data_IF_903816699248
#
_entry.id   IF_903816699248
#
_cell.length_a   1.000
_cell.length_b   1.000
_cell.length_c   1.000
_cell.angle_alpha   90.00
_cell.angle_beta   90.00
_cell.angle_gamma   90.00
#
_symmetry.space_group_name_H-M   'P 1'
#
loop_
_entity.id
_entity.type
_entity.pdbx_description
1 polymer ?
#
# COMPACT_ATOMS: atom_id res chain seq x y z
N UNK A 1 15.66 8.25 -7.95
CA UNK A 1 15.64 6.92 -8.26
C UNK A 1 14.60 6.91 -9.68
N UNK A 2 14.80 6.30 -10.01
CA UNK A 2 14.41 6.22 -11.78
C UNK A 2 13.25 5.27 -12.36
N UNK A 3 12.35 5.98 -12.70
CA UNK A 3 11.66 4.84 -13.24
C UNK A 3 12.05 3.35 -14.14
N UNK A 4 12.88 3.71 -14.56
CA UNK A 4 13.91 2.39 -15.06
C UNK A 4 13.83 1.39 -14.23
N UNK A 5 14.16 1.76 -13.02
CA UNK A 5 15.08 0.26 -11.91
C UNK A 5 13.43 -0.09 -11.49
N UNK A 6 12.26 -0.23 -12.60
CA UNK A 6 10.73 -1.08 -11.70
C UNK A 6 10.87 -1.93 -13.04
N UNK A 7 10.18 -3.27 -12.57
CA UNK A 7 9.92 -4.00 -13.75
C UNK A 7 9.01 -3.91 -14.77
N UNK A 8 9.52 -4.39 -15.55
CA UNK A 8 8.62 -3.71 -17.01
C UNK A 8 7.06 -3.84 -16.92
N UNK A 9 6.85 -4.86 -16.79
CA UNK A 9 5.55 -5.38 -16.39
C UNK A 9 5.00 -4.27 -15.02
N UNK A 10 5.41 -3.95 -13.96
CA UNK A 10 4.75 -3.32 -13.17
C UNK A 10 4.67 -1.70 -14.09
N UNK A 11 5.94 -1.24 -14.58
CA UNK A 11 5.97 -0.01 -15.78
C UNK A 11 4.70 0.07 -16.31
N UNK A 12 4.70 -0.99 -16.97
CA UNK A 12 3.09 -0.69 -17.89
C UNK A 12 1.87 -0.81 -16.99
N UNK A 13 1.61 -1.35 -15.93
CA UNK A 13 0.56 -1.13 -15.27
C UNK A 13 0.34 -0.26 -14.69
N UNK A 14 1.53 0.72 -14.12
CA UNK A 14 1.65 1.86 -13.45
C UNK A 14 0.94 3.01 -14.48
N UNK A 15 1.50 2.87 -15.80
CA UNK A 15 1.26 3.77 -16.83
C UNK A 15 0.11 3.77 -17.16
N UNK A 16 -0.84 3.09 -16.82
CA UNK A 16 -2.31 2.88 -17.00
C UNK A 16 -3.07 3.85 -16.24
N UNK A 17 -2.77 3.64 -14.99
CA UNK A 17 -3.16 3.73 -13.90
C UNK A 17 -3.83 5.92 -13.88
N UNK A 18 -3.11 6.42 -14.23
CA UNK A 18 -3.84 8.19 -14.46
C UNK A 18 -4.54 8.29 -15.28
N UNK A 19 -5.40 7.22 -16.25
CA UNK A 19 -6.14 7.38 -16.82
C UNK A 19 -7.49 7.18 -16.11
N UNK A 20 -7.49 6.82 -14.50
CA UNK A 20 -8.31 6.43 -13.56
C UNK A 20 -8.55 7.99 -12.94
N UNK A 21 -8.01 8.68 -12.79
CA UNK A 21 -7.64 9.68 -11.57
C UNK A 21 -8.76 10.62 -11.66
N UNK A 22 -9.46 10.76 -12.80
CA UNK A 22 -10.96 11.65 -12.34
C UNK A 22 -11.83 10.71 -11.98
N UNK A 23 -12.35 9.52 -11.72
CA UNK A 23 -12.66 8.73 -11.44
C UNK A 23 -12.53 8.92 -9.53
N UNK A 24 -11.69 9.23 -9.30
CA UNK A 24 -11.43 9.26 -7.71
C UNK A 24 -12.16 10.53 -7.17
N UNK A 25 -13.28 10.75 -6.17
CA UNK A 25 -13.81 11.35 -6.12
C UNK A 25 -13.52 12.54 -5.18
N UNK A 26 -13.68 13.41 -4.98
CA UNK A 26 -13.15 14.81 -4.61
C UNK A 26 -12.79 14.35 -3.04
N UNK A 27 -13.91 14.58 -2.39
CA UNK A 27 -13.43 13.86 -0.53
C UNK A 27 -12.13 12.99 -0.60
N UNK A 28 -12.21 12.00 -1.40
CA UNK A 28 -10.99 11.12 -1.41
C UNK A 28 -9.43 12.22 -1.90
N UNK A 29 -9.59 12.77 -3.20
CA UNK A 29 -8.81 13.43 -3.25
C UNK A 29 -8.25 14.56 -2.69
N UNK A 30 -8.83 15.17 -1.68
CA UNK A 30 -8.34 15.99 -0.70
C UNK A 30 -7.86 15.03 0.46
N UNK A 31 -8.22 13.84 1.08
CA UNK A 31 -7.43 12.83 1.87
C UNK A 31 -6.02 12.49 1.15
N UNK A 32 -6.18 12.28 -0.20
CA UNK A 32 -4.41 11.97 -1.00
C UNK A 32 -3.75 12.97 -1.10
N UNK A 33 -4.54 14.40 -0.80
CA UNK A 33 -3.36 15.57 -1.24
C UNK A 33 -3.03 15.72 0.33
N UNK A 34 -3.50 15.77 1.41
CA UNK A 34 -3.21 15.53 2.80
C UNK A 34 -2.03 14.72 3.09
N UNK A 35 -1.92 12.67 2.58
CA UNK A 35 -1.05 12.60 2.51
C UNK A 35 0.19 12.73 1.64
N UNK A 36 0.32 13.75 0.16
CA UNK A 36 1.33 14.48 -0.54
C UNK A 36 1.37 15.60 0.11
N UNK A 37 1.10 15.99 1.13
CA UNK A 37 1.36 17.37 1.83
C UNK A 37 2.23 17.18 2.73
N UNK A 38 1.74 15.79 3.55
CA UNK A 38 2.76 15.14 4.70
C UNK A 38 3.85 14.45 4.26
N UNK A 39 4.13 13.89 3.21
CA UNK A 39 5.04 13.46 2.57
C UNK A 39 6.28 14.84 1.81
N UNK A 40 5.76 15.28 1.29
CA UNK A 40 6.79 16.77 0.51
C UNK A 40 7.17 17.50 2.64
N UNK A 41 6.59 17.31 3.21
CA UNK A 41 6.93 18.03 4.53
C UNK A 41 8.33 17.41 5.49
N UNK A 42 7.97 15.92 4.45
CA UNK A 42 9.36 15.50 5.77
C UNK A 42 10.19 15.32 4.77
N UNK A 43 10.87 16.21 3.67
CA UNK A 43 11.65 16.20 2.82
C UNK A 43 12.74 15.06 3.00
N UNK A 44 12.36 13.88 2.47
CA UNK A 44 12.64 12.48 1.91
C UNK A 44 12.88 11.50 2.91
N UNK A 45 12.49 12.21 4.48
CA UNK A 45 12.25 11.03 5.36
C UNK A 45 10.81 10.96 5.85
N UNK A 46 9.69 10.17 4.72
CA UNK A 46 8.42 9.95 4.86
C UNK A 46 8.21 8.61 5.56
N UNK A 47 7.72 8.25 6.73
CA UNK A 47 7.15 6.76 6.81
C UNK A 47 5.74 6.82 6.68
N UNK A 48 5.40 5.93 6.30
CA UNK A 48 3.72 5.66 5.97
C UNK A 48 3.15 4.16 6.77
N UNK A 49 2.41 4.37 7.27
CA UNK A 49 1.73 2.47 8.12
C UNK A 49 0.19 2.94 7.26
N UNK A 50 0.53 1.44 6.35
CA UNK A 50 -0.93 1.52 5.66
C UNK A 50 -1.78 0.40 7.09
N UNK A 51 -2.84 0.28 7.51
CA UNK A 51 -3.16 -0.31 8.34
C UNK A 51 -4.89 -1.13 7.68
N UNK A 52 -5.08 -2.20 8.05
CA UNK A 52 -6.75 -2.78 8.17
C UNK A 52 -6.63 -4.10 9.44
N UNK A 53 -7.74 -4.40 9.41
CA UNK A 53 -7.97 -5.14 11.04
C UNK A 53 -6.97 -6.34 10.80
N UNK A 54 -6.74 -7.36 9.55
CA UNK A 54 -6.03 -8.42 10.23
C UNK A 54 -4.23 -8.30 9.87
N UNK A 55 -4.13 -7.35 8.91
CA UNK A 55 -2.95 -7.15 8.10
C UNK A 55 -2.26 -8.36 6.88
N UNK A 56 -3.53 -8.38 6.50
CA UNK A 56 -3.77 -9.33 5.32
C UNK A 56 -3.99 -9.29 3.94
N UNK A 57 -4.80 -8.27 3.48
CA UNK A 57 -4.92 -8.27 2.33
C UNK A 57 -4.42 -6.50 1.51
N UNK A 58 -5.50 -6.10 1.80
CA UNK A 58 -5.10 -4.55 1.63
C UNK A 58 -4.13 -3.38 2.09
N UNK A 59 -3.63 -3.65 3.46
CA UNK A 59 -3.06 -2.81 3.74
C UNK A 59 -1.24 -3.45 3.24
N UNK A 60 -1.19 -4.95 3.30
CA UNK A 60 0.45 -5.30 2.14
C UNK A 60 0.19 -4.55 1.18
N UNK A 61 -1.20 -4.72 0.07
CA UNK A 61 -1.43 -4.05 -1.24
C UNK A 61 -1.29 -2.56 -0.82
N UNK A 62 -1.70 -2.32 -0.30
CA UNK A 62 -1.20 -0.59 -0.07
C UNK A 62 0.09 -0.26 0.43
N UNK A 63 1.10 -0.73 1.42
CA UNK A 63 2.63 -0.52 1.48
C UNK A 63 3.47 -0.93 0.10
N UNK A 64 3.06 -1.83 -0.62
CA UNK A 64 4.10 -1.99 -1.99
C UNK A 64 3.45 -1.22 -2.77
N UNK A 65 2.24 -0.89 -3.01
CA UNK A 65 1.63 0.10 -4.05
C UNK A 65 2.54 1.70 -3.79
N UNK A 66 2.50 2.14 -2.28
CA UNK A 66 2.98 3.31 -1.74
C UNK A 66 4.77 2.99 -2.40
N UNK A 67 5.24 1.80 -2.31
CA UNK A 67 6.69 1.66 -2.75
C UNK A 67 7.05 2.39 -4.03
N UNK A 68 6.11 1.24 -4.96
CA UNK A 68 6.23 1.42 -6.23
C UNK A 68 5.93 2.60 -6.69
N UNK A 69 5.07 3.05 -6.38
CA UNK A 69 4.42 4.67 -6.48
C UNK A 69 5.25 5.87 -6.45
N UNK A 70 5.83 5.56 -5.48
CA UNK A 70 6.94 6.15 -4.92
C UNK A 70 8.46 6.08 -6.04
N UNK A 71 8.58 5.09 -6.12
CA UNK A 71 9.47 5.32 -7.12
C UNK A 71 9.28 5.44 -8.97
N UNK A 72 8.23 5.44 -8.70
CA UNK A 72 7.28 5.80 -10.30
C UNK A 72 7.47 6.88 -10.23
N UNK A 73 6.94 7.96 -9.43
CA UNK A 73 7.10 9.38 -9.58
C UNK A 73 8.39 10.47 -8.92
N UNK A 74 9.34 9.30 -8.46
CA UNK A 74 10.55 10.49 -7.68
C UNK A 74 10.35 10.62 -6.77
N UNK A 75 9.24 10.32 -5.60
CA UNK A 75 9.26 10.64 -3.95
C UNK A 75 9.93 10.09 -3.58
N UNK A 76 11.51 10.43 -3.60
CA UNK A 76 12.66 10.22 -2.44
C UNK A 76 12.75 9.70 -1.29
N UNK A 77 13.05 8.52 -0.68
CA UNK A 77 13.23 8.69 0.97
C UNK A 77 11.75 8.34 1.41
N UNK A 78 10.99 7.78 0.87
CA UNK A 78 9.48 7.04 1.47
C UNK A 78 9.76 5.83 1.77
N UNK A 79 9.41 5.79 2.90
CA UNK A 79 9.55 4.18 3.70
C UNK A 79 7.61 3.84 3.98
N UNK A 80 7.30 2.64 3.49
CA UNK A 80 6.20 2.10 3.23
C UNK A 80 6.40 0.95 4.10
N UNK A 81 5.48 0.85 5.28
CA UNK A 81 4.90 -0.15 6.55
C UNK A 81 3.05 -0.64 6.03
N UNK A 82 3.30 -1.74 6.61
CA UNK A 82 1.88 -2.80 6.71
C UNK A 82 1.52 -2.82 8.29
N UNK A 83 0.35 -2.91 8.99
CA UNK A 83 0.22 -3.40 10.35
C UNK A 83 -1.56 -3.72 10.24
N UNK A 84 -2.26 -4.36 11.31
CA UNK A 84 -3.12 -4.94 11.34
C UNK A 84 -3.71 -4.30 12.90
N UNK A 85 -4.66 -4.57 13.61
CA UNK A 85 -5.22 -4.21 14.76
C UNK A 85 -5.12 -5.83 15.27
N UNK A 86 -5.08 -7.04 14.56
CA UNK A 86 -4.98 -8.23 14.49
C UNK A 86 -3.35 -8.30 13.46
N UNK A 87 -2.77 -9.77 13.60
CA UNK A 87 -1.79 -10.09 12.79
C UNK A 87 -2.00 -11.72 12.37
N UNK A 88 -2.40 -11.98 11.12
CA UNK A 88 -2.83 -13.27 10.89
C UNK A 88 -2.07 -13.73 9.82
N UNK A 89 -1.77 -13.53 7.89
CA UNK A 89 -1.14 -14.02 7.29
C UNK A 89 -1.24 -13.25 6.27
N UNK A 90 -0.33 -12.97 5.12
CA UNK A 90 -0.33 -12.55 3.88
C UNK A 90 -1.37 -13.37 2.95
N UNK A 91 -2.77 -12.96 2.60
CA UNK A 91 -3.50 -13.72 2.34
C UNK A 91 -2.76 -14.11 0.37
N UNK A 92 -3.08 -15.46 0.33
CA UNK A 92 -2.60 -15.95 -1.26
C UNK A 92 -2.97 -14.97 -2.31
N UNK A 93 -4.25 -14.67 -2.14
CA UNK A 93 -5.41 -13.74 -3.04
C UNK A 93 -4.68 -12.84 -3.62
N UNK A 94 -4.11 -12.00 -2.65
CA UNK A 94 -3.88 -11.00 -2.54
C UNK A 94 -2.07 -10.51 -2.99
N UNK A 95 -1.11 -12.10 -2.58
CA UNK A 95 -0.41 -12.29 -3.20
C UNK A 95 -0.55 -12.45 -4.77
N UNK A 96 -0.86 -12.91 -5.31
CA UNK A 96 -1.37 -13.36 -6.33
C UNK A 96 -1.90 -12.21 -7.25
N UNK A 97 -2.66 -11.61 -7.31
CA UNK A 97 -3.00 -10.25 -7.79
C UNK A 97 -1.70 -9.35 -7.78
N UNK A 98 -1.22 -9.36 -6.57
CA UNK A 98 -0.03 -8.65 -6.82
C UNK A 98 1.25 -8.54 -8.05
N UNK A 99 1.41 -9.95 -7.67
CA UNK A 99 1.94 -11.06 -8.72
C UNK A 99 1.42 -10.14 -10.38
N UNK A 100 0.35 -11.07 -11.17
CA UNK A 100 -0.47 -10.23 -11.95
C UNK A 100 -0.26 -8.70 -12.16
N UNK A 101 -0.15 -7.99 -11.43
CA UNK A 101 -0.43 -6.39 -11.52
C UNK A 101 1.67 -6.69 -11.74
N UNK A 102 2.28 -7.16 -11.09
CA UNK A 102 3.97 -7.38 -12.06
C UNK A 102 5.09 -7.00 -11.08
N UNK A 103 4.52 -6.79 -9.55
CA UNK A 103 5.60 -7.69 -8.20
C UNK A 103 6.27 -8.99 -8.62
N UNK A 104 7.36 -9.20 -7.98
CA UNK A 104 7.84 -10.40 -7.61
C UNK A 104 8.05 -10.73 -6.42
N UNK A 105 7.24 -11.48 -5.66
CA UNK A 105 6.88 -12.04 -4.24
C UNK A 105 6.88 -12.93 -4.23
N UNK A 106 8.39 -13.78 -3.22
CA UNK A 106 8.95 -14.94 -3.14
C UNK A 106 8.82 -14.95 -1.23
N UNK A 107 7.98 -16.42 -0.64
CA UNK A 107 7.75 -16.99 0.86
C UNK A 107 8.89 -17.37 0.54
N UNK A 108 9.79 -16.62 1.98
CA UNK A 108 11.42 -16.96 2.41
C UNK A 108 10.93 -18.00 3.86
N UNK A 109 10.10 -18.08 4.61
CA UNK A 109 9.85 -19.04 5.89
C UNK A 109 8.54 -19.70 5.65
N UNK A 110 8.68 -21.30 6.11
CA UNK A 110 7.39 -21.88 6.38
C UNK A 110 6.65 -21.23 7.27
N UNK A 111 5.49 -21.71 7.67
CA UNK A 111 4.35 -21.60 8.95
C UNK A 111 3.15 -21.00 8.41
N UNK A 112 2.18 -20.72 9.76
CA UNK A 112 0.83 -19.59 9.57
C UNK A 112 0.97 -18.17 9.20
N UNK A 113 2.27 -17.82 9.21
CA UNK A 113 2.30 -16.64 8.78
C UNK A 113 3.30 -16.89 8.28
N UNK A 114 3.86 -16.68 6.89
CA UNK A 114 5.20 -16.43 6.59
C UNK A 114 5.91 -15.56 6.23
N UNK A 115 6.86 -15.23 6.07
CA UNK A 115 7.88 -13.95 5.89
C UNK A 115 7.85 -14.24 4.17
N UNK A 116 7.08 -13.24 3.66
CA UNK A 116 7.31 -12.82 2.24
C UNK A 116 8.31 -12.14 1.66
N UNK A 117 9.62 -12.07 0.91
CA UNK A 117 10.22 -11.20 0.17
C UNK A 117 9.42 -10.26 -1.17
N UNK A 118 9.16 -9.45 -1.42
CA UNK A 118 8.50 -8.75 -2.33
C UNK A 118 9.63 -7.75 -3.28
N UNK A 119 9.68 -7.52 -4.23
CA UNK A 119 10.53 -6.87 -5.21
C UNK A 119 9.20 -6.28 -6.02
N UNK A 120 9.85 -4.89 -6.90
CA UNK A 120 9.12 -3.92 -7.38
C UNK A 120 10.29 -3.74 -8.35
N UNK A 121 11.27 -3.95 -8.55
CA UNK A 121 12.59 -3.53 -9.34
C UNK A 121 13.55 -4.49 -9.23
N UNK A 122 14.50 -4.34 -10.32
CA UNK A 122 15.61 -5.22 -10.27
C UNK A 122 17.04 -4.40 -8.76
N UNK A 123 16.68 -2.89 -9.01
CA UNK A 123 18.13 -2.25 -7.93
C UNK A 123 17.24 -1.54 -6.96
N UNK A 124 15.69 -1.91 -6.40
CA UNK A 124 15.33 -1.60 -5.41
C UNK A 124 15.22 -2.28 -4.35
N UNK A 125 15.71 -1.94 -3.25
CA UNK A 125 15.68 -2.87 -2.13
C UNK A 125 14.59 -3.45 -1.84
N UNK A 126 14.81 -4.79 -1.94
CA UNK A 126 13.63 -5.97 -1.31
C UNK A 126 12.98 -5.45 -0.14
N UNK A 127 11.53 -5.36 -0.20
CA UNK A 127 10.64 -5.27 0.65
C UNK A 127 10.48 -6.64 1.65
N UNK A 128 10.44 -6.53 2.83
CA UNK A 128 9.93 -8.10 3.57
C UNK A 128 8.30 -7.87 4.28
N UNK A 129 7.63 -8.84 3.51
CA UNK A 129 6.61 -8.49 4.21
C UNK A 129 5.65 -9.54 4.81
N UNK A 130 4.93 -9.67 5.78
CA UNK A 130 4.15 -10.66 6.76
C UNK A 130 3.29 -9.42 7.97
N UNK A 131 2.51 -10.27 7.76
CA UNK A 131 1.09 -10.16 8.78
C UNK A 131 2.36 -9.49 10.67
N UNK A 132 1.34 -8.60 10.92
CA UNK A 132 2.03 -7.82 11.98
C UNK A 132 0.96 -6.81 12.52
N UNK A 133 0.76 -6.81 14.14
CA UNK A 133 -0.11 -5.93 14.51
C UNK A 133 1.06 -4.19 13.89
N UNK A 134 0.25 -3.22 13.71
CA UNK A 134 0.69 -1.49 13.84
C UNK A 134 1.23 -0.85 14.48
N UNK A 135 1.79 -1.76 15.75
CA UNK A 135 2.49 -1.17 16.43
C UNK A 135 3.38 -2.68 16.34
N UNK A 136 3.68 -3.70 15.91
CA UNK A 136 4.95 -4.03 16.27
C UNK A 136 6.50 -3.73 16.28
N UNK A 137 7.31 -4.02 16.53
CA UNK A 137 8.74 -3.29 16.03
C UNK A 137 9.60 -3.27 15.13
N UNK A 138 8.92 -3.91 13.57
CA UNK A 138 9.20 -3.72 12.62
C UNK A 138 8.16 -2.58 11.76
N UNK A 139 7.47 -1.91 12.68
CA UNK A 139 7.12 -0.83 12.16
C UNK A 139 7.46 0.68 12.75
N UNK A 140 7.14 1.80 12.17
CA UNK A 140 7.86 3.22 12.93
C UNK A 140 7.09 2.77 14.20
N UNK A 141 7.58 3.71 15.33
CA UNK A 141 7.29 4.00 16.54
C UNK A 141 6.32 5.19 17.09
N UNK A 142 6.81 6.57 15.75
CA UNK A 142 6.60 7.80 15.94
C UNK A 142 6.98 8.07 14.34
N UNK A 143 5.94 9.47 14.57
CA UNK A 143 6.43 10.29 13.24
C UNK A 143 5.63 10.02 11.82
N UNK A 144 5.14 8.77 11.78
CA UNK A 144 4.33 7.98 10.43
C UNK A 144 3.04 8.82 10.12
N UNK A 145 3.21 8.48 8.87
CA UNK A 145 1.12 8.85 8.84
C UNK A 145 0.63 7.58 8.69
N UNK A 146 -0.39 7.20 9.20
CA UNK A 146 -1.39 6.11 9.46
C UNK A 146 -2.40 6.48 8.42
N UNK A 147 -2.69 5.26 7.58
CA UNK A 147 -3.19 5.07 6.66
C UNK A 147 -4.69 4.27 7.04
N UNK A 148 -5.75 4.14 7.14
CA UNK A 148 -6.84 3.56 7.79
C UNK A 148 -7.62 2.44 6.55
N UNK A 149 -6.76 1.75 5.59
CA UNK A 149 -7.65 1.12 4.72
C UNK A 149 -8.87 0.77 4.98
N UNK A 150 -9.58 0.31 5.79
CA UNK A 150 -10.53 -0.47 6.17
C UNK A 150 -11.74 0.20 7.48
N UNK A 151 -12.79 0.21 7.15
CA UNK A 151 -13.65 0.59 8.31
C UNK A 151 -13.62 0.30 9.53
N UNK A 152 -13.72 -1.37 10.05
CA UNK A 152 -13.36 -1.78 10.89
C UNK A 152 -12.21 -1.22 11.82
N UNK A 153 -10.94 -1.25 11.03
CA UNK A 153 -9.99 -0.97 11.60
C UNK A 153 -9.49 0.88 12.16
N UNK A 154 -10.49 1.65 11.05
CA UNK A 154 -10.84 2.77 11.35
C UNK A 154 -11.81 3.60 12.82
N UNK A 155 -12.81 2.49 12.63
CA UNK A 155 -13.98 2.77 13.63
C UNK A 155 -13.21 2.20 14.92
N UNK A 156 -12.42 0.95 15.22
CA UNK A 156 -11.73 0.45 16.25
C UNK A 156 -10.50 1.38 16.72
N UNK A 157 -9.96 1.96 16.09
CA UNK A 157 -8.81 2.41 15.84
C UNK A 157 -8.47 4.19 15.67
N UNK A 158 -9.50 4.86 16.52
CA UNK A 158 -9.99 6.09 16.28
C UNK A 158 -8.30 7.27 16.83
N UNK A 159 -7.49 6.97 17.53
CA UNK A 159 -6.54 6.94 17.72
C UNK A 159 -5.15 6.20 17.45
N UNK A 160 -4.01 6.35 16.93
CA UNK A 160 -3.07 5.68 16.62
C UNK A 160 -1.71 6.21 17.20
N UNK A 161 -0.98 5.57 17.86
CA UNK A 161 -0.18 5.89 19.22
C UNK A 161 1.48 6.51 17.85
N UNK A 162 1.37 7.48 18.45
CA UNK A 162 2.99 7.80 17.68
C UNK A 162 3.00 8.26 16.30
N UNK A 163 1.31 8.26 15.49
CA UNK A 163 1.40 8.83 14.40
C UNK A 163 1.43 10.41 14.74
N UNK A 164 2.03 11.00 13.49
CA UNK A 164 1.97 12.27 13.18
C UNK A 164 0.99 12.52 12.49
N UNK A 165 0.26 11.71 11.61
CA UNK A 165 -0.91 12.04 10.40
C UNK A 165 -1.73 10.92 10.27
N UNK A 166 -2.73 10.95 10.61
CA UNK A 166 -4.08 9.53 10.42
C UNK A 166 -5.09 10.27 9.36
N UNK A 167 -5.21 9.25 8.40
CA UNK A 167 -6.26 9.61 7.01
C UNK A 167 -7.26 8.15 7.24
N UNK A 168 -8.11 8.45 7.22
CA UNK A 168 -9.46 7.22 6.34
C UNK A 168 -9.73 7.56 4.72
N UNK A 169 -9.30 6.41 4.68
CA UNK A 169 -8.90 5.67 3.15
C UNK A 169 -9.22 4.47 2.82
N UNK A 170 -10.91 3.50 3.27
CA UNK A 170 -11.48 2.79 3.08
C UNK A 170 -11.45 2.21 1.54
N UNK A 171 -10.89 1.34 1.43
CA UNK A 171 -11.24 0.49 0.29
C UNK A 171 -11.96 -1.02 0.56
N UNK A 172 -13.10 -1.58 -0.05
CA UNK A 172 -13.44 -2.64 -0.09
C UNK A 172 -12.81 -3.80 0.43
N UNK A 173 -13.53 -4.68 0.93
CA UNK A 173 -12.80 -5.39 1.57
C UNK A 173 -12.53 -6.93 0.05
N UNK A 174 -11.82 -7.67 -0.66
CA UNK A 174 -12.03 -8.56 -1.68
C UNK A 174 -12.50 -9.73 -1.20
N UNK A 175 -12.37 -9.99 0.35
CA UNK A 175 -12.78 -11.35 0.82
C UNK A 175 -13.97 -11.90 0.77
N UNK A 176 -15.46 -10.62 0.38
CA UNK A 176 -16.60 -10.80 -0.27
C UNK A 176 -16.76 -11.92 -1.13
N UNK A 177 -15.67 -11.69 -1.91
CA UNK A 177 -15.54 -12.76 -3.46
C UNK A 177 -15.40 -14.25 -3.38
N UNK A 178 -14.31 -14.21 -1.70
CA UNK A 178 -13.77 -15.60 -2.14
C UNK A 178 -14.39 -17.10 -2.01
N UNK A 179 -13.98 -17.64 -2.73
CA UNK A 179 -14.42 -18.86 -2.93
C UNK A 179 -15.81 -18.89 -4.09
N UNK A 180 -15.92 -17.46 -4.60
CA UNK A 180 -16.43 -17.54 -5.96
C UNK A 180 -15.93 -17.66 -7.33
N UNK A 181 -16.87 -17.52 -8.03
CA UNK A 181 -15.94 -17.35 -9.70
C UNK A 181 -15.66 -16.14 -9.56
N UNK A 182 -16.12 -14.66 -8.92
CA UNK A 182 -15.64 -13.68 -8.91
C UNK A 182 -14.02 -13.33 -8.56
N UNK A 183 -13.86 -14.25 -7.64
CA UNK A 183 -12.88 -14.07 -6.68
C UNK A 183 -11.10 -13.37 -7.32
N UNK A 184 -10.86 -14.37 -8.33
CA UNK A 184 -9.93 -13.08 -8.80
C UNK A 184 -9.70 -12.07 -9.24
N UNK A 185 -11.05 -11.59 -9.89
CA UNK A 185 -11.80 -10.57 -10.43
C UNK A 185 -11.79 -9.32 -9.26
N UNK A 186 -12.10 -9.50 -8.03
CA UNK A 186 -12.04 -8.73 -7.11
C UNK A 186 -10.83 -8.39 -6.17
N UNK A 187 -10.32 -9.38 -6.13
CA UNK A 187 -8.53 -9.46 -5.69
C UNK A 187 -7.92 -8.02 -6.64
N UNK A 188 -8.26 -8.73 -8.26
CA UNK A 188 -7.33 -7.64 -9.00
C UNK A 188 -8.00 -6.33 -8.97
N UNK A 189 -9.48 -6.16 -9.22
CA UNK A 189 -9.75 -4.66 -8.93
C UNK A 189 -9.51 -3.72 -7.51
N UNK A 190 -9.63 -4.98 -6.40
CA UNK A 190 -9.06 -4.04 -5.24
C UNK A 190 -7.70 -3.40 -5.50
N UNK A 191 -6.86 -4.52 -6.07
CA UNK A 191 -5.42 -3.84 -5.79
C UNK A 191 -4.64 -2.64 -6.51
N UNK A 192 -5.94 -2.80 -8.18
CA UNK A 192 -5.47 -1.69 -8.84
C UNK A 192 -6.63 -0.41 -8.50
N UNK A 193 -7.67 -0.50 -7.43
CA UNK A 193 -8.22 0.94 -6.75
C UNK A 193 -7.05 1.37 -5.65
N UNK A 194 -6.64 0.41 -5.62
CA UNK A 194 -5.81 0.70 -3.82
C UNK A 194 -4.22 1.47 -5.16
N UNK A 195 -3.62 0.72 -6.01
CA UNK A 195 -2.68 0.98 -6.75
C UNK A 195 -3.15 2.85 -7.18
N UNK A 196 -3.65 2.91 -8.08
CA UNK A 196 -4.28 4.13 -8.44
C UNK A 196 -4.87 5.24 -7.49
N UNK A 197 -5.49 5.17 -6.20
CA UNK A 197 -5.15 6.09 -5.25
C UNK A 197 -3.52 6.60 -4.61
N UNK A 198 -2.72 5.54 -4.23
CA UNK A 198 -1.28 5.75 -3.98
C UNK A 198 -0.87 6.41 -5.08
N UNK A 199 -1.04 6.12 -6.71
CA UNK A 199 -0.17 6.83 -7.16
C UNK A 199 -0.58 8.17 -7.82
N UNK A 200 -2.06 8.43 -7.30
CA UNK A 200 -2.41 9.62 -7.49
C UNK A 200 -2.17 10.14 -5.87
N UNK A 201 -1.66 10.29 -4.95
CA UNK A 201 -1.01 10.71 -3.70
C UNK A 201 0.50 11.05 -4.18
N UNK A 202 1.34 10.41 -4.48
CA UNK A 202 2.54 10.14 -5.03
C UNK A 202 2.76 10.88 -6.12
N UNK A 203 2.12 11.72 -7.29
CA UNK A 203 1.91 12.48 -8.43
C UNK A 203 1.95 13.75 -7.52
N UNK A 204 0.70 13.63 -6.67
CA UNK A 204 0.54 15.09 -5.53
C UNK A 204 1.74 15.91 -5.04
N UNK A 205 2.40 14.47 -4.50
CA UNK A 205 3.93 14.67 -3.76
C UNK A 205 5.16 14.61 -4.42
N UNK A 206 5.00 14.55 -5.58
CA UNK A 206 6.51 14.72 -6.27
C UNK A 206 5.77 16.05 -6.98
N UNK A 207 4.99 16.77 -6.98
CA UNK A 207 4.50 18.59 -7.42
C UNK A 207 3.70 18.24 -8.78
N UNK A 208 2.92 17.44 -8.95
CA UNK A 208 1.85 16.75 -10.07
C UNK A 208 2.12 17.91 -10.83
N UNK A 209 2.73 17.62 -12.09
CA UNK A 209 2.35 18.21 -13.43
C UNK A 209 1.38 17.79 -14.32
#
# INVERSE_FOLDING_TARGET
MSKANLFEALRQYLSTLPAGFSHIPEPRKAILRSLADYIRKQKGGAQIVVICTHNSRRSHMGQLWAAAAATWYGVEGLKAFSGGTEATAFHPNAVAALKRAGFQITRKTPGKNPVYEARYGEDEPAIEVFSKRFDDDANPGRGYAAIMVCSEADEACPFVPGAALRLSLPFEDPKRADGTPEEEQAYDEACRLIAREFCFAMQEAAGGE
#
